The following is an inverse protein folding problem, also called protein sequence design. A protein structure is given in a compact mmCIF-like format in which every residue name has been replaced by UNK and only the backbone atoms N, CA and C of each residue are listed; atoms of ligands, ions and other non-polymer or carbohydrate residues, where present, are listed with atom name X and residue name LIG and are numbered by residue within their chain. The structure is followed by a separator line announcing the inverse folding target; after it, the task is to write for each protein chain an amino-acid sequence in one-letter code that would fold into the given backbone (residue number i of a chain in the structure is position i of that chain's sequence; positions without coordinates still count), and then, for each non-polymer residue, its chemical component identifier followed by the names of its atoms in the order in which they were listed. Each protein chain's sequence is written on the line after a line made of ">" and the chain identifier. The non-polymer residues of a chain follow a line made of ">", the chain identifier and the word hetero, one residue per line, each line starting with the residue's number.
data_IF_483590377580
#
_entry.id   IF_483590377580
#
_cell.length_a   1.000
_cell.length_b   1.000
_cell.length_c   1.000
_cell.angle_alpha   90.00
_cell.angle_beta   90.00
_cell.angle_gamma   90.00
#
_symmetry.space_group_name_H-M   'P 1'
#
loop_
_entity.id
_entity.type
_entity.pdbx_description
1 polymer ?
#
# COMPACT_ATOMS: atom_id res chain seq x y z
N UNK A 1 15.87 -1.04 15.16
CA UNK A 1 14.57 -1.67 16.22
C UNK A 1 13.91 -0.67 16.13
N UNK A 2 12.75 -1.50 16.10
CA UNK A 2 11.44 -0.66 16.10
C UNK A 2 10.71 -0.64 17.61
N UNK A 3 10.13 0.20 19.13
CA UNK A 3 9.45 0.14 19.76
C UNK A 3 8.43 -1.21 19.58
N UNK A 4 7.56 -1.43 20.63
CA UNK A 4 6.65 -2.15 20.40
C UNK A 4 5.34 -1.29 20.17
N UNK A 5 5.11 -0.23 20.79
CA UNK A 5 4.18 0.85 20.08
C UNK A 5 4.26 0.49 18.48
N UNK A 6 5.43 1.06 17.81
CA UNK A 6 6.05 1.17 16.95
C UNK A 6 5.73 -0.30 15.67
N UNK A 7 5.84 -1.28 16.84
CA UNK A 7 5.65 -2.99 16.35
C UNK A 7 4.10 -3.27 15.79
N UNK A 8 3.08 -2.40 17.22
CA UNK A 8 2.01 -2.95 16.82
C UNK A 8 1.42 -1.89 15.93
N UNK A 9 1.72 -0.80 15.69
CA UNK A 9 1.35 -0.03 14.44
C UNK A 9 1.85 0.04 13.30
N UNK A 10 3.07 -1.22 13.20
CA UNK A 10 3.70 -2.10 11.66
C UNK A 10 2.33 -2.97 11.52
N UNK A 11 1.79 -3.72 12.25
CA UNK A 11 1.29 -4.39 12.24
C UNK A 11 0.11 -4.35 11.93
N UNK A 12 -0.59 -3.35 12.78
CA UNK A 12 -2.18 -2.72 12.21
C UNK A 12 -1.95 -2.33 10.95
N UNK A 13 -0.76 -1.34 10.29
CA UNK A 13 -1.02 -1.41 8.90
C UNK A 13 -0.80 -2.08 8.16
N UNK A 14 -0.17 -3.53 8.21
CA UNK A 14 -0.51 -4.76 7.17
C UNK A 14 -1.52 -5.20 7.30
N UNK A 15 -2.37 -5.44 8.28
CA UNK A 15 -3.46 -5.87 8.57
C UNK A 15 -4.28 -4.56 7.53
N UNK A 16 -4.58 -3.44 7.64
CA UNK A 16 -5.28 -2.44 6.98
C UNK A 16 -4.88 -2.77 5.43
N UNK A 17 -3.37 -2.17 5.01
CA UNK A 17 -2.95 -2.28 3.48
C UNK A 17 -3.29 -3.62 3.01
N UNK A 18 -3.81 -5.15 3.48
CA UNK A 18 -4.12 -6.36 2.98
C UNK A 18 -5.51 -6.27 2.80
N UNK A 19 -6.53 -5.52 3.66
CA UNK A 19 -7.78 -5.32 3.71
C UNK A 19 -7.69 -4.56 2.62
N UNK A 20 -7.64 -3.48 2.56
CA UNK A 20 -7.79 -2.40 1.17
C UNK A 20 -7.56 -3.41 0.09
N UNK A 21 -6.05 -3.61 0.09
CA UNK A 21 -6.02 -4.58 -1.25
C UNK A 21 -7.09 -5.43 -1.57
N UNK A 22 -7.58 -6.30 -0.71
CA UNK A 22 -8.20 -7.24 -0.80
C UNK A 22 -10.04 -6.66 -1.31
N UNK A 23 -10.37 -5.94 -0.69
CA UNK A 23 -11.73 -5.48 -0.89
C UNK A 23 -11.81 -4.77 -2.45
N UNK A 24 -10.74 -4.16 -2.70
CA UNK A 24 -10.56 -3.04 -4.15
C UNK A 24 -10.45 -4.51 -5.01
N UNK A 25 -9.70 -6.11 -4.89
CA UNK A 25 -9.93 -6.85 -5.57
C UNK A 25 -10.96 -7.52 -5.79
N UNK A 26 -11.93 -7.80 -4.95
CA UNK A 26 -12.81 -7.78 -4.72
C UNK A 26 -14.08 -7.49 -5.55
N UNK A 27 -14.49 -5.94 -5.16
CA UNK A 27 -14.97 -5.07 -5.90
C UNK A 27 -14.91 -5.12 -7.47
N UNK A 28 -13.69 -5.23 -8.02
CA UNK A 28 -13.20 -5.46 -9.23
C UNK A 28 -13.71 -6.61 -10.05
N UNK A 29 -13.20 -7.30 -9.29
CA UNK A 29 -13.38 -9.04 -9.91
C UNK A 29 -15.22 -8.68 -9.98
N UNK A 30 -16.03 -8.37 -8.70
CA UNK A 30 -17.67 -8.56 -9.10
C UNK A 30 -18.12 -7.55 -10.15
N UNK A 31 -17.13 -6.47 -10.24
CA UNK A 31 -17.47 -5.51 -11.89
C UNK A 31 -17.16 -5.72 -13.09
N UNK A 32 -16.53 -7.09 -12.98
CA UNK A 32 -15.45 -7.80 -14.14
C UNK A 32 -16.78 -8.72 -14.44
N UNK A 33 -17.37 -9.68 -13.32
CA UNK A 33 -17.78 -10.98 -13.77
C UNK A 33 -19.16 -10.13 -14.12
N UNK A 34 -20.05 -9.06 -13.65
CA UNK A 34 -21.51 -8.22 -14.32
C UNK A 34 -21.27 -7.56 -15.78
N UNK A 35 -20.14 -7.19 -16.20
CA UNK A 35 -20.14 -6.65 -16.76
C UNK A 35 -18.66 -6.69 -18.25
N UNK A 36 -18.58 -8.13 -18.13
CA UNK A 36 -18.02 -8.78 -18.83
C UNK A 36 -18.19 -9.01 -20.45
N UNK A 37 -19.66 -9.17 -20.67
CA UNK A 37 -20.04 -9.07 -21.85
C UNK A 37 -20.29 -7.89 -22.30
N UNK A 38 -20.47 -6.32 -21.77
CA UNK A 38 -20.48 -5.33 -22.20
C UNK A 38 -19.44 -4.40 -22.07
N UNK A 39 -18.87 -4.79 -23.15
CA UNK A 39 -16.81 -3.97 -23.08
C UNK A 39 -17.61 -2.07 -22.41
N UNK A 40 -18.24 -1.57 -23.04
CA UNK A 40 -18.64 -0.32 -22.66
C UNK A 40 -19.41 0.29 -21.76
N UNK A 41 -19.69 -0.79 -21.05
CA UNK A 41 -20.25 -0.82 -19.61
C UNK A 41 -19.17 -0.88 -18.62
N UNK A 42 -18.51 -2.32 -18.89
CA UNK A 42 -17.07 -2.36 -18.31
C UNK A 42 -16.50 -1.05 -18.26
N UNK A 43 -16.23 -0.28 -18.83
CA UNK A 43 -14.53 0.67 -19.15
C UNK A 43 -15.42 1.77 -18.65
N UNK A 44 -17.20 2.10 -18.54
CA UNK A 44 -17.44 3.26 -17.66
C UNK A 44 -16.93 3.34 -16.26
N UNK A 45 -16.56 1.85 -15.42
CA UNK A 45 -17.08 1.40 -13.90
C UNK A 45 -15.72 2.09 -13.70
N UNK A 46 -16.26 3.04 -11.99
CA UNK A 46 -15.09 3.76 -11.45
C UNK A 46 -14.32 2.58 -10.70
N UNK A 47 -13.24 2.62 -10.25
CA UNK A 47 -12.44 1.63 -9.31
C UNK A 47 -12.83 2.34 -8.09
N UNK A 48 -12.45 1.43 -7.10
CA UNK A 48 -12.99 2.08 -6.11
C UNK A 48 -11.06 2.33 -5.80
N UNK A 49 -11.25 3.79 -5.07
CA UNK A 49 -9.93 4.53 -4.09
C UNK A 49 -10.13 4.24 -2.60
N UNK A 50 -8.87 3.91 -2.08
CA UNK A 50 -8.97 3.75 -0.72
C UNK A 50 -9.34 4.70 0.35
N UNK A 51 -10.10 6.36 -0.49
CA UNK A 51 -10.45 7.30 0.50
C UNK A 51 -11.91 6.64 0.62
N UNK A 52 -12.88 5.82 -0.34
CA UNK A 52 -13.58 5.44 -0.09
C UNK A 52 -13.85 4.74 1.16
N UNK A 53 -13.18 4.14 1.28
CA UNK A 53 -12.78 2.98 2.67
C UNK A 53 -12.88 3.66 4.01
N UNK A 54 -11.52 4.80 3.58
CA UNK A 54 -11.86 5.49 5.15
C UNK A 54 -12.99 6.10 5.82
N UNK A 55 -14.08 6.43 4.77
CA UNK A 55 -15.16 6.70 5.29
C UNK A 55 -16.34 6.08 5.95
N UNK A 56 -15.97 5.05 5.24
CA UNK A 56 -16.45 3.64 5.99
C UNK A 56 -16.10 2.81 7.07
N UNK A 57 -14.87 2.64 6.58
CA UNK A 57 -13.56 2.46 7.92
C UNK A 57 -13.16 3.15 8.82
N UNK A 58 -13.45 3.42 9.91
CA UNK A 58 -12.63 5.15 10.70
C UNK A 58 -10.88 4.17 10.89
N UNK A 59 -11.10 3.34 11.36
CA UNK A 59 -9.93 2.41 11.74
C UNK A 59 -8.55 2.77 10.99
N UNK A 60 -9.21 2.66 9.88
CA UNK A 60 -8.17 2.56 8.24
C UNK A 60 -7.11 4.25 8.46
N UNK A 61 -7.92 5.27 9.16
CA UNK A 61 -6.97 6.25 9.29
C UNK A 61 -6.21 6.19 10.12
N UNK A 62 -6.00 5.69 11.22
CA UNK A 62 -5.18 5.05 12.37
C UNK A 62 -4.00 5.06 11.46
N UNK A 63 -3.76 4.47 10.65
CA UNK A 63 -2.48 3.84 9.67
C UNK A 63 -1.79 5.11 8.67
N UNK A 64 -0.87 5.07 8.11
CA UNK A 64 -0.08 5.41 6.74
C UNK A 64 -1.30 5.64 5.99
N UNK A 65 -1.74 6.97 5.57
CA UNK A 65 -2.01 6.97 4.20
C UNK A 65 -1.68 6.48 3.45
N UNK A 66 0.10 6.37 2.92
CA UNK A 66 0.23 6.54 2.02
C UNK A 66 0.39 4.86 1.55
N UNK A 67 0.79 4.04 2.79
CA UNK A 67 0.10 2.75 2.68
C UNK A 67 -0.28 1.92 2.28
N UNK A 68 -1.83 3.06 2.67
CA UNK A 68 -3.23 2.56 2.13
C UNK A 68 -2.82 2.64 0.68
N UNK A 69 -2.31 3.80 -0.10
CA UNK A 69 -2.24 4.51 -1.39
C UNK A 69 -1.77 3.22 -2.35
N UNK A 70 -0.07 3.08 -1.47
CA UNK A 70 0.36 2.37 -2.50
C UNK A 70 -0.46 0.88 -2.36
N UNK A 71 -1.19 0.18 -1.77
CA UNK A 71 -1.98 -1.14 -1.83
C UNK A 71 -2.67 -1.03 -3.04
N UNK A 72 -3.10 0.29 -3.86
CA UNK A 72 -3.95 0.78 -5.15
C UNK A 72 -3.37 0.26 -5.84
N UNK A 73 -1.91 1.03 -5.87
CA UNK A 73 -1.03 1.02 -6.77
C UNK A 73 -0.45 -0.40 -7.35
N UNK A 74 -0.25 -1.02 -6.21
CA UNK A 74 0.40 -2.48 -6.24
C UNK A 74 -0.46 -3.44 -7.39
N UNK A 75 -2.20 -2.88 -6.79
CA UNK A 75 -3.46 -3.64 -7.32
C UNK A 75 -3.42 -3.46 -8.79
N UNK A 76 -3.16 -2.08 -9.09
CA UNK A 76 -3.02 -1.24 -10.63
C UNK A 76 -1.94 -2.04 -11.50
N UNK A 77 -0.80 -2.06 -10.36
CA UNK A 77 0.44 -2.70 -11.45
C UNK A 77 0.07 -4.60 -11.28
N UNK A 78 -0.50 -5.25 -10.60
CA UNK A 78 -0.54 -6.48 -10.72
C UNK A 78 -2.02 -6.96 -12.12
N UNK A 79 -2.79 -5.92 -12.40
CA UNK A 79 -3.58 -6.01 -13.56
C UNK A 79 -2.74 -5.51 -15.06
N UNK A 80 -2.10 -4.26 -14.48
CA UNK A 80 -1.60 -4.32 -15.80
C UNK A 80 -0.48 -5.04 -16.27
N UNK A 81 0.39 -5.99 -15.01
CA UNK A 81 1.02 -7.04 -15.21
C UNK A 81 0.37 -8.08 -15.85
N UNK A 82 -1.24 -8.36 -15.73
CA UNK A 82 -1.90 -9.53 -15.95
C UNK A 82 -2.39 -9.28 -17.39
N UNK A 83 -2.95 -8.43 -17.54
CA UNK A 83 -3.06 -7.53 -19.31
C UNK A 83 -1.71 -7.66 -20.24
N UNK A 84 -0.80 -7.49 -19.84
CA UNK A 84 0.49 -7.60 -19.99
C UNK A 84 1.03 -8.89 -20.98
N UNK A 85 0.20 -9.73 -20.01
CA UNK A 85 0.70 -11.19 -20.04
C UNK A 85 1.87 -11.82 -19.62
N UNK A 86 2.55 -11.13 -18.62
CA UNK A 86 3.38 -11.27 -18.05
C UNK A 86 3.06 -12.04 -16.85
N UNK A 87 2.36 -11.38 -16.16
CA UNK A 87 1.48 -12.16 -14.83
C UNK A 87 0.58 -13.03 -14.77
N UNK A 88 -0.16 -13.57 -14.07
CA UNK A 88 -1.14 -14.31 -13.85
C UNK A 88 -2.55 -13.16 -13.18
N UNK A 89 -3.63 -13.50 -13.11
CA UNK A 89 -5.01 -12.44 -12.36
C UNK A 89 -4.36 -12.09 -10.99
N UNK A 90 -4.50 -10.73 -10.63
CA UNK A 90 -4.33 -10.35 -9.66
C UNK A 90 -4.86 -11.42 -8.54
N UNK A 91 -4.31 -12.00 -7.19
CA UNK A 91 -4.81 -13.49 -6.37
C UNK A 91 -4.91 -12.35 -5.04
N UNK A 92 -6.19 -12.68 -4.39
CA UNK A 92 -6.28 -12.13 -2.49
C UNK A 92 -4.69 -12.44 -1.56
N UNK A 93 -4.69 -11.71 -1.13
CA UNK A 93 -3.62 -11.37 -0.09
C UNK A 93 -4.26 -12.11 1.45
N UNK A 94 -3.35 -12.72 1.52
CA UNK A 94 -3.68 -13.95 2.85
C UNK A 94 -2.27 -13.16 4.26
N UNK A 95 -2.74 -13.94 5.77
CA UNK A 95 -2.14 -13.12 6.37
C UNK A 95 -0.84 -13.62 6.23
N UNK A 96 -0.29 -14.98 5.74
CA UNK A 96 1.17 -15.60 5.77
C UNK A 96 1.98 -14.64 4.88
N UNK A 97 1.16 -14.20 3.71
CA UNK A 97 2.04 -13.25 2.76
C UNK A 97 3.04 -12.36 3.34
N UNK A 98 4.25 -12.42 2.54
CA UNK A 98 5.21 -11.16 3.20
C UNK A 98 4.61 -9.72 3.92
N UNK A 99 5.04 -9.85 4.66
CA UNK A 99 4.39 -8.36 5.33
C UNK A 99 5.98 -7.65 4.86
N UNK A 100 5.20 -6.15 4.33
CA UNK A 100 5.95 -4.73 3.73
C UNK A 100 5.16 -3.84 4.43
N UNK A 101 6.09 -2.76 4.71
CA UNK A 101 5.31 -1.12 4.77
C UNK A 101 5.58 -0.23 3.79
N UNK A 102 4.75 0.04 2.90
CA UNK A 102 5.65 1.01 1.99
C UNK A 102 4.89 2.14 1.65
N UNK A 103 5.79 3.13 1.91
CA UNK A 103 5.29 4.67 1.89
C UNK A 103 6.10 5.56 0.80
N UNK A 104 5.22 6.58 0.63
CA UNK A 104 6.40 7.34 -0.27
C UNK A 104 6.07 8.44 0.03
N UNK A 105 7.73 9.45 -0.48
CA UNK A 105 8.29 10.73 -0.01
C UNK A 105 6.89 11.69 -0.46
N UNK A 106 6.44 12.25 0.68
CA UNK A 106 5.98 13.74 0.85
C UNK A 106 5.95 14.57 1.80
N UNK A 107 6.70 15.69 1.38
CA UNK A 107 6.40 17.34 2.08
C UNK A 107 7.73 16.66 2.93
N UNK A 108 8.93 16.18 3.16
CA UNK A 108 9.64 15.57 4.15
C UNK A 108 9.25 15.07 5.43
N UNK A 109 8.08 13.98 4.94
CA UNK A 109 7.74 13.22 5.93
C UNK A 109 8.67 11.71 6.07
N UNK A 110 9.59 11.40 5.06
CA UNK A 110 10.40 10.51 5.51
C UNK A 110 11.44 10.97 5.38
N UNK A 111 12.60 10.83 6.24
CA UNK A 111 14.17 11.53 6.44
C UNK A 111 14.99 10.65 6.90
N UNK A 112 16.33 10.28 7.14
CA UNK A 112 17.06 9.75 7.53
C UNK A 112 18.02 10.64 7.83
N UNK A 113 18.32 10.25 10.03
CA UNK A 113 19.08 10.82 10.41
C UNK A 113 19.30 10.37 11.50
N UNK A 114 20.71 9.93 12.01
CA UNK A 114 21.44 9.59 13.10
C UNK A 114 21.16 7.94 13.54
N UNK A 115 20.97 7.09 12.07
CA UNK A 115 20.36 5.81 12.39
C UNK A 115 19.03 5.20 12.55
N UNK A 116 18.41 6.24 11.98
CA UNK A 116 17.09 6.18 12.43
C UNK A 116 16.52 7.01 11.03
N UNK A 117 14.97 6.58 10.50
CA UNK A 117 14.44 6.90 9.44
C UNK A 117 12.98 7.01 10.29
N UNK A 118 12.79 8.16 10.04
CA UNK A 118 11.14 8.85 9.96
C UNK A 118 10.53 8.86 9.29
N UNK A 119 9.03 7.55 9.61
CA UNK A 119 7.90 7.58 9.02
C UNK A 119 6.50 8.05 9.40
N UNK A 120 5.70 8.33 8.47
CA UNK A 120 4.20 8.63 9.11
C UNK A 120 3.72 7.93 9.80
N UNK A 121 2.84 8.62 10.75
CA UNK A 121 2.67 8.15 11.92
C UNK A 121 3.58 7.06 12.76
N UNK A 122 4.64 6.54 12.41
CA UNK A 122 5.23 5.56 13.09
C UNK A 122 6.90 6.38 14.00
N UNK A 123 6.77 7.50 13.54
CA UNK A 123 7.63 8.95 13.90
C UNK A 123 9.39 8.38 13.72
N UNK A 124 10.27 8.17 14.55
CA UNK A 124 11.21 8.12 14.42
C UNK A 124 12.05 6.38 14.88
N UNK A 125 12.23 5.64 13.55
CA UNK A 125 12.36 4.38 13.69
C UNK A 125 13.86 3.91 13.85
N UNK A 126 14.44 3.64 14.68
CA UNK A 126 15.92 3.04 14.83
C UNK A 126 16.19 1.79 13.69
N UNK A 127 17.10 2.21 12.58
CA UNK A 127 17.27 1.07 11.69
C UNK A 127 18.94 0.32 11.88
N UNK A 128 18.78 -0.44 11.10
CA UNK A 128 20.39 -0.82 10.95
C UNK A 128 20.88 -0.88 9.76
N UNK A 129 21.22 0.67 9.58
CA UNK A 129 22.22 1.30 8.14
C UNK A 129 23.03 0.75 7.78
N UNK A 130 23.00 -0.33 6.70
CA UNK A 130 23.58 -1.22 6.31
C UNK A 130 25.18 -0.62 5.47
N UNK A 131 24.22 0.35 4.63
CA UNK A 131 25.53 1.66 3.77
C UNK A 131 24.44 3.03 3.98
N UNK A 132 26.18 3.57 3.63
CA UNK A 132 25.65 5.35 3.75
C UNK A 132 24.71 5.62 2.34
N UNK A 133 23.52 6.93 2.45
CA UNK A 133 23.26 7.09 1.16
C UNK A 133 23.64 8.28 1.12
N UNK A 134 24.00 8.09 -0.18
CA UNK A 134 25.10 9.55 -0.93
C UNK A 134 24.40 10.57 -1.00
N UNK A 135 25.07 12.18 -0.62
CA UNK A 135 24.45 13.22 -0.61
C UNK A 135 23.74 13.54 -1.70
N UNK A 136 24.00 13.46 -2.73
CA UNK A 136 23.09 13.68 -3.98
C UNK A 136 22.03 12.91 -4.45
N UNK A 137 21.90 12.23 -3.58
CA UNK A 137 20.64 11.24 -3.76
C UNK A 137 19.48 11.60 -2.60
N UNK A 138 18.06 11.39 -3.92
CA UNK A 138 16.52 11.65 -2.96
C UNK A 138 16.09 10.35 -2.85
N UNK A 139 15.96 10.35 -1.41
CA UNK A 139 14.59 9.08 -1.44
C UNK A 139 13.07 9.64 -2.18
N UNK A 140 12.69 8.86 -2.25
CA UNK A 140 11.43 8.70 -3.15
C UNK A 140 10.34 7.69 -2.46
N UNK A 141 10.80 7.05 -2.15
CA UNK A 141 9.79 5.66 -0.97
C UNK A 141 10.95 5.10 -0.06
N UNK A 142 10.18 4.60 0.95
CA UNK A 142 10.70 3.15 1.92
C UNK A 142 9.45 1.61 1.34
N UNK A 143 9.98 0.83 1.85
CA UNK A 143 9.64 -0.13 2.43
C UNK A 143 9.70 -1.04 3.04
#
# INVERSE_FOLDING_TARGET
>A
YPTEEQAYLMRKTFGCVRFVYNRMLAERKEAYEKYKDDKQELKKQKLPTPAKYKAEFEWLKEVDSLALANAQLHLQTAYKNFFSGQNDFPAFKSKKDRKSYTTNVVNGNIMLLNGHIKLPKLKMVRIKQHREIPQDYMIKSCT
#
